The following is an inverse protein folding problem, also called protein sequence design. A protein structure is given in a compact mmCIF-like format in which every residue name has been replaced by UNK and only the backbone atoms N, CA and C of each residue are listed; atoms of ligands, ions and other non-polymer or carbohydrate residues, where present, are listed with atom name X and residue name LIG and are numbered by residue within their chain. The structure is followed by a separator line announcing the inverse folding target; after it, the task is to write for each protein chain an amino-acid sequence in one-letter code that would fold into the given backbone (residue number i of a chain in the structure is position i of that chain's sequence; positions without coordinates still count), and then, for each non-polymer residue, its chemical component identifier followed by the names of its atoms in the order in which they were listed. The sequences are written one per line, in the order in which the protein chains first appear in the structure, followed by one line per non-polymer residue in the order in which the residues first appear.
data_IF_940009478490
#
_entry.id   IF_940009478490
#
_cell.length_a   1.000
_cell.length_b   1.000
_cell.length_c   1.000
_cell.angle_alpha   90.00
_cell.angle_beta   90.00
_cell.angle_gamma   90.00
#
_symmetry.space_group_name_H-M   'P 1'
#
loop_
_entity.id
_entity.type
_entity.pdbx_description
1 polymer ?
#
# COMPACT_ATOMS: atom_id res chain seq x y z
N UNK A 1 11.99 -5.34 12.66
CA UNK A 1 11.16 -6.32 12.74
C UNK A 1 11.76 -7.65 12.58
N UNK A 2 11.20 -8.54 13.11
CA UNK A 2 11.51 -9.96 13.33
C UNK A 2 10.95 -10.71 12.03
N UNK A 3 11.33 -11.59 11.08
CA UNK A 3 10.72 -12.06 10.11
C UNK A 3 9.45 -11.17 9.37
N UNK A 4 9.85 -10.27 8.82
CA UNK A 4 8.76 -9.25 7.96
C UNK A 4 8.13 -10.34 7.22
N UNK A 5 7.01 -9.80 6.83
CA UNK A 5 6.11 -10.05 5.30
C UNK A 5 4.90 -9.26 5.23
N UNK A 6 5.09 -8.46 3.50
CA UNK A 6 4.41 -7.21 3.05
C UNK A 6 3.60 -8.17 1.96
N UNK A 7 2.37 -7.69 1.80
CA UNK A 7 1.72 -7.40 0.75
C UNK A 7 1.64 -6.05 -0.05
N UNK A 8 2.01 -6.21 -0.98
CA UNK A 8 2.24 -4.88 -2.03
C UNK A 8 1.39 -4.91 -3.14
N UNK A 9 0.68 -4.07 -3.27
CA UNK A 9 -0.27 -3.68 -4.56
C UNK A 9 0.36 -2.77 -5.22
N UNK A 10 -0.07 -3.02 -6.28
CA UNK A 10 0.61 -2.29 -7.51
C UNK A 10 -0.38 -1.93 -8.78
N UNK A 11 -0.76 -0.51 -8.98
CA UNK A 11 -0.97 -0.34 -10.34
C UNK A 11 -0.31 0.80 -11.23
N UNK A 12 -0.91 0.68 -11.96
CA UNK A 12 0.00 1.77 -13.01
C UNK A 12 -0.81 2.38 -14.19
N UNK A 13 -0.80 4.00 -14.48
CA UNK A 13 -1.51 3.81 -15.95
C UNK A 13 -1.19 3.66 -17.57
N UNK A 14 0.76 3.26 -17.20
CA UNK A 14 1.26 2.79 -18.22
C UNK A 14 0.85 1.44 -18.72
N UNK A 15 0.01 1.16 -19.20
CA UNK A 15 0.03 -0.85 -19.26
C UNK A 15 1.17 -1.56 -19.41
N UNK A 16 2.11 -0.74 -20.49
CA UNK A 16 3.15 -1.77 -20.87
C UNK A 16 4.15 -1.59 -19.86
N UNK A 17 4.23 -0.44 -18.78
CA UNK A 17 5.28 -0.47 -17.71
C UNK A 17 4.32 -1.45 -16.95
N UNK A 18 3.46 -1.58 -16.24
CA UNK A 18 2.43 -2.82 -15.75
C UNK A 18 3.02 -4.27 -15.88
N UNK A 19 3.14 -4.29 -17.80
CA UNK A 19 3.20 -5.99 -17.82
C UNK A 19 4.38 -5.77 -17.65
N UNK A 20 5.62 -4.67 -18.20
CA UNK A 20 7.18 -5.58 -18.31
C UNK A 20 7.08 -5.75 -16.67
N UNK A 21 6.65 -4.95 -15.58
CA UNK A 21 7.00 -5.26 -14.22
C UNK A 21 6.83 -6.19 -13.61
N UNK A 22 5.52 -7.21 -14.21
CA UNK A 22 4.89 -8.27 -13.12
C UNK A 22 5.39 -9.33 -13.96
N UNK A 23 5.97 -9.10 -15.52
CA UNK A 23 6.76 -10.46 -16.28
C UNK A 23 7.59 -10.45 -15.45
N UNK A 24 8.68 -9.18 -15.21
CA UNK A 24 9.99 -9.60 -14.45
C UNK A 24 10.21 -10.40 -13.03
N UNK A 25 8.53 -9.88 -12.16
CA UNK A 25 8.50 -10.60 -11.14
C UNK A 25 8.14 -12.02 -11.43
N UNK A 26 7.64 -12.02 -12.05
CA UNK A 26 7.21 -13.90 -12.48
C UNK A 26 8.10 -14.55 -12.88
N UNK A 27 9.07 -14.11 -13.67
CA UNK A 27 10.24 -14.57 -14.07
C UNK A 27 11.63 -14.46 -12.54
N UNK A 28 11.13 -13.55 -11.72
CA UNK A 28 12.10 -13.95 -10.68
C UNK A 28 13.49 -13.00 -11.33
N UNK A 29 13.35 -11.97 -12.33
CA UNK A 29 14.10 -11.42 -13.31
C UNK A 29 14.44 -10.03 -12.43
N UNK A 30 15.13 -9.58 -11.16
CA UNK A 30 15.29 -8.11 -10.88
C UNK A 30 16.80 -7.67 -11.44
N UNK A 31 16.71 -6.53 -11.99
CA UNK A 31 17.82 -5.54 -12.44
C UNK A 31 18.45 -5.79 -10.96
N UNK A 32 18.43 -5.27 -9.95
CA UNK A 32 19.12 -5.52 -8.51
C UNK A 32 18.93 -6.24 -7.60
N UNK A 33 18.85 -7.00 -6.01
CA UNK A 33 18.23 -7.58 -5.42
C UNK A 33 17.20 -6.93 -4.44
N UNK A 34 16.39 -7.02 -4.52
CA UNK A 34 15.12 -6.76 -3.70
C UNK A 34 15.88 -6.64 -2.04
N UNK A 35 15.48 -5.55 -1.34
CA UNK A 35 15.84 -5.34 0.53
C UNK A 35 14.99 -4.50 0.57
N UNK A 36 14.63 -4.84 1.91
CA UNK A 36 13.97 -4.12 3.02
C UNK A 36 14.69 -2.67 3.52
N UNK A 37 15.11 -2.22 2.68
CA UNK A 37 15.58 -0.37 3.07
C UNK A 37 17.33 -0.45 3.39
N UNK A 38 17.90 -1.40 3.86
CA UNK A 38 19.35 -1.72 3.53
C UNK A 38 19.69 -3.20 2.65
N UNK A 39 20.75 -2.64 2.53
CA UNK A 39 21.32 -4.03 1.26
C UNK A 39 21.69 -5.14 1.84
N UNK A 40 21.66 -5.43 3.01
CA UNK A 40 22.11 -6.64 4.44
C UNK A 40 20.66 -7.31 4.39
N UNK A 41 19.83 -6.40 4.39
CA UNK A 41 18.04 -6.98 4.65
C UNK A 41 18.02 -7.71 3.21
N UNK A 42 18.41 -8.58 2.32
CA UNK A 42 17.69 -8.99 0.92
C UNK A 42 16.11 -9.74 1.45
N UNK A 43 15.30 -9.30 0.69
CA UNK A 43 14.41 -9.82 0.35
C UNK A 43 13.88 -10.94 -0.67
N UNK A 44 12.84 -11.59 -0.33
CA UNK A 44 11.95 -12.39 -1.77
C UNK A 44 10.89 -11.55 -1.82
N UNK A 45 10.82 -10.85 -3.74
CA UNK A 45 9.61 -10.98 -4.21
C UNK A 45 8.70 -12.05 -4.81
N UNK A 46 7.33 -12.32 -4.31
CA UNK A 46 6.51 -13.43 -5.13
C UNK A 46 5.60 -12.96 -5.64
N UNK A 47 5.64 -13.52 -6.88
CA UNK A 47 4.70 -12.85 -7.72
C UNK A 47 2.90 -13.63 -6.87
N UNK A 48 2.23 -12.70 -6.84
CA UNK A 48 0.84 -13.43 -6.26
C UNK A 48 -0.51 -13.71 -7.04
N UNK A 49 -0.94 -12.71 -7.48
CA UNK A 49 -1.99 -12.57 -8.78
C UNK A 49 -1.88 -11.19 -9.53
N UNK A 50 -2.87 -11.35 -10.87
CA UNK A 50 -3.40 -10.04 -11.31
C UNK A 50 -4.75 -10.03 -11.45
N UNK A 51 -5.37 -8.84 -11.01
CA UNK A 51 -6.73 -8.56 -10.84
C UNK A 51 -7.18 -7.51 -10.98
N UNK A 52 -8.74 -7.17 -11.63
CA UNK A 52 -9.34 -6.21 -12.09
C UNK A 52 -9.71 -5.38 -10.61
N UNK A 53 -9.50 -4.31 -10.49
CA UNK A 53 -10.11 -3.86 -8.97
C UNK A 53 -11.02 -2.59 -9.23
N UNK A 54 -12.29 -2.81 -8.58
CA UNK A 54 -13.06 -1.77 -9.32
C UNK A 54 -13.13 -0.41 -7.89
N UNK A 55 -13.49 0.55 -8.56
CA UNK A 55 -13.53 1.79 -8.04
C UNK A 55 -14.93 1.82 -7.22
N UNK A 56 -14.86 2.30 -5.80
CA UNK A 56 -16.54 2.41 -5.43
C UNK A 56 -16.05 3.48 -4.30
N UNK A 57 -17.36 4.67 -4.98
CA UNK A 57 -17.00 5.99 -3.81
C UNK A 57 -18.08 5.16 -3.03
N UNK A 58 -17.79 6.10 -1.66
CA UNK A 58 -18.52 6.05 -0.75
C UNK A 58 -18.86 7.46 0.53
N UNK A 59 -19.91 7.24 1.19
CA UNK A 59 -20.65 8.65 1.38
C UNK A 59 -20.54 8.10 2.66
N UNK A 60 -19.92 8.70 3.69
CA UNK A 60 -19.93 8.67 5.17
C UNK A 60 -19.92 6.98 5.66
N UNK A 61 -19.88 5.69 5.14
CA UNK A 61 -19.68 4.89 6.28
C UNK A 61 -18.42 4.02 6.07
N UNK A 62 -18.32 3.61 7.40
CA UNK A 62 -16.91 2.97 7.58
C UNK A 62 -16.53 1.46 7.23
N UNK A 63 -15.35 1.73 6.79
CA UNK A 63 -15.19 0.73 5.43
C UNK A 63 -13.49 -0.38 5.46
N UNK A 64 -13.65 -1.79 6.01
CA UNK A 64 -12.07 -2.28 6.23
C UNK A 64 -11.40 -2.04 5.11
N UNK A 65 -10.11 -1.14 5.49
CA UNK A 65 -9.07 -1.46 4.44
C UNK A 65 -8.01 -2.22 4.81
N UNK A 66 -7.22 -2.96 3.63
CA UNK A 66 -6.26 -3.93 4.11
C UNK A 66 -5.10 -3.67 3.51
N UNK A 67 -4.82 -2.05 3.22
CA UNK A 67 -3.48 -1.35 2.95
C UNK A 67 -3.12 -0.56 4.20
N UNK A 68 -2.02 0.29 4.34
CA UNK A 68 -1.82 1.16 4.93
C UNK A 68 -3.09 2.33 4.32
N UNK A 69 -3.05 3.37 5.33
CA UNK A 69 -3.60 4.55 5.14
C UNK A 69 -3.04 5.97 5.20
N UNK A 70 -2.86 6.78 3.76
CA UNK A 70 -2.88 8.40 3.89
C UNK A 70 -3.53 8.75 4.62
N UNK A 71 -2.90 9.15 6.02
CA UNK A 71 -3.95 10.19 6.76
C UNK A 71 -4.18 11.81 6.29
N UNK A 72 -3.59 12.23 4.95
CA UNK A 72 -3.95 13.38 4.00
C UNK A 72 -5.14 12.86 3.35
N UNK A 73 -5.54 11.98 3.29
CA UNK A 73 -6.58 11.51 1.70
C UNK A 73 -8.15 11.27 2.80
N UNK A 74 -7.85 11.21 3.95
CA UNK A 74 -9.56 11.20 4.80
C UNK A 74 -10.14 12.76 4.96
N UNK A 75 -10.73 12.71 5.00
CA UNK A 75 -11.41 14.33 5.20
C UNK A 75 -12.64 14.50 6.21
N UNK A 76 -12.93 13.66 6.57
CA UNK A 76 -14.03 13.23 8.13
C UNK A 76 -13.70 14.27 8.86
N UNK A 77 -14.10 14.37 10.68
CA UNK A 77 -13.92 14.56 11.87
C UNK A 77 -13.43 13.40 12.28
N UNK A 78 -13.85 12.55 12.15
CA UNK A 78 -13.60 11.13 13.00
C UNK A 78 -13.67 10.07 11.88
N UNK A 79 -12.68 10.11 11.26
CA UNK A 79 -12.17 9.42 10.01
C UNK A 79 -11.56 7.76 10.22
N UNK A 80 -11.39 7.41 11.15
CA UNK A 80 -10.88 5.94 12.00
C UNK A 80 -11.33 5.48 12.96
N UNK A 81 -11.98 4.04 12.82
CA UNK A 81 -12.65 3.74 13.83
C UNK A 81 -11.59 2.47 14.56
N UNK A 82 -10.87 3.35 15.85
CA UNK A 82 -10.05 2.21 16.55
C UNK A 82 -10.62 1.00 17.21
N UNK A 83 -10.15 -0.27 16.76
CA UNK A 83 -10.46 -1.14 17.82
C UNK A 83 -9.88 -1.76 18.90
N UNK A 84 -9.56 -2.78 19.29
CA UNK A 84 -8.56 -3.34 20.33
C UNK A 84 -6.80 -3.94 19.31
N UNK A 85 -6.49 -2.99 18.54
CA UNK A 85 -5.40 -3.38 17.23
C UNK A 85 -4.60 -2.34 17.44
N UNK A 86 -3.35 -2.43 17.32
CA UNK A 86 -2.25 -1.80 17.28
C UNK A 86 -2.08 -0.86 16.62
N UNK A 87 -1.86 0.40 16.60
CA UNK A 87 -2.09 1.39 15.46
C UNK A 87 -0.83 2.40 15.71
N UNK A 88 -0.13 2.01 14.68
CA UNK A 88 1.10 3.72 14.94
C UNK A 88 0.93 4.20 13.39
N UNK A 89 1.62 5.72 13.35
CA UNK A 89 1.44 6.37 12.56
C UNK A 89 3.07 6.58 12.34
N UNK A 90 3.42 7.00 11.01
CA UNK A 90 4.51 7.57 10.33
C UNK A 90 4.89 8.38 9.70
N UNK A 91 5.65 8.73 9.29
CA UNK A 91 5.87 9.81 8.11
C UNK A 91 6.66 9.13 6.88
N UNK A 92 6.21 8.95 5.74
CA UNK A 92 6.53 7.94 4.82
C UNK A 92 7.01 9.06 3.38
N UNK A 93 8.21 8.62 2.85
CA UNK A 93 8.25 9.65 1.44
C UNK A 93 7.40 8.95 0.65
N UNK A 94 6.43 9.79 0.10
CA UNK A 94 4.90 9.29 -1.27
C UNK A 94 5.82 9.27 -2.46
N UNK A 95 6.85 10.74 -2.74
CA UNK A 95 7.10 10.44 -3.90
C UNK A 95 8.67 11.68 -3.86
N UNK A 96 9.05 11.08 -4.86
CA UNK A 96 10.75 11.46 -5.26
C UNK A 96 11.11 11.59 -6.45
N UNK A 97 11.83 12.46 -6.53
CA UNK A 97 12.67 12.93 -7.99
C UNK A 97 13.86 11.62 -8.55
N UNK A 98 14.19 12.15 -9.73
CA UNK A 98 15.04 11.30 -10.17
C UNK A 98 16.94 10.77 -9.31
N UNK A 99 16.63 12.24 -8.66
CA UNK A 99 17.72 11.84 -8.45
C UNK A 99 17.80 11.68 -6.83
N UNK A 100 16.60 11.03 -6.07
CA UNK A 100 16.41 10.22 -4.80
C UNK A 100 15.96 11.44 -4.11
N UNK A 101 15.98 12.79 -4.15
CA UNK A 101 15.26 13.44 -3.58
C UNK A 101 14.10 13.31 -3.01
N UNK A 102 13.30 13.29 -2.04
CA UNK A 102 12.08 13.26 -1.83
C UNK A 102 11.58 14.75 -2.18
N UNK A 103 9.99 14.43 -2.77
CA UNK A 103 9.18 15.99 -3.33
C UNK A 103 7.97 15.57 -2.27
N UNK A 104 7.75 14.77 -2.01
CA UNK A 104 6.33 14.72 -0.38
C UNK A 104 6.94 13.46 0.16
N UNK A 105 6.00 14.19 1.59
CA UNK A 105 6.01 13.65 2.60
C UNK A 105 4.30 13.06 2.72
N UNK A 106 4.10 12.16 3.61
CA UNK A 106 3.00 11.81 4.34
C UNK A 106 2.60 11.01 5.44
N UNK A 107 1.93 11.30 6.00
CA UNK A 107 1.54 10.68 7.56
C UNK A 107 0.52 9.26 7.27
N UNK A 108 1.65 8.28 7.61
CA UNK A 108 0.59 7.02 7.10
C UNK A 108 -0.14 6.35 8.71
N UNK A 109 -0.86 5.63 8.47
CA UNK A 109 -1.15 4.83 9.85
C UNK A 109 -1.33 3.19 9.09
N UNK A 110 -0.67 2.43 9.93
CA UNK A 110 -0.52 1.40 10.12
C UNK A 110 -0.79 0.33 11.40
N UNK A 111 -1.48 -1.03 11.15
CA UNK A 111 -1.75 -1.76 11.64
C UNK A 111 -0.99 -2.63 11.90
N UNK A 112 -0.43 -2.79 12.97
CA UNK A 112 0.97 -3.16 13.33
C UNK A 112 1.03 -5.19 13.15
N UNK A 113 -0.58 -5.98 13.17
CA UNK A 113 -0.95 -7.64 13.29
C UNK A 113 -0.87 -7.44 11.55
N UNK A 114 -1.63 -6.83 10.90
CA UNK A 114 -2.48 -6.93 9.47
C UNK A 114 -3.53 -6.97 9.29
N UNK A 115 -4.23 -6.57 10.31
CA UNK A 115 -5.78 -6.62 10.42
C UNK A 115 -5.76 -5.12 9.78
N UNK A 116 -7.51 -5.41 9.28
CA UNK A 116 -7.74 -4.01 7.90
C UNK A 116 -7.81 -2.69 9.17
N UNK A 117 -7.87 -1.63 8.88
CA UNK A 117 -8.32 -0.62 9.53
C UNK A 117 -10.04 0.05 8.97
N UNK A 118 -10.59 0.38 10.01
CA UNK A 118 -11.65 0.77 9.94
C UNK A 118 -11.67 2.24 9.37
N UNK A 119 -12.23 3.01 8.28
CA UNK A 119 -11.98 3.94 7.41
C UNK A 119 -13.38 4.65 7.25
N UNK A 120 -13.28 5.85 7.28
CA UNK A 120 -14.30 6.66 6.37
C UNK A 120 -13.16 7.58 5.37
N UNK A 121 -13.91 6.92 4.10
CA UNK A 121 -13.30 7.34 2.76
C UNK A 121 -14.37 8.02 1.61
N UNK A 122 -13.81 8.87 0.79
CA UNK A 122 -14.66 8.78 -0.28
C UNK A 122 -14.87 7.74 -1.35
N UNK A 123 -13.51 7.11 -1.35
CA UNK A 123 -13.88 6.29 -1.75
C UNK A 123 -12.43 5.04 -1.88
N UNK A 124 -12.68 4.39 -2.52
CA UNK A 124 -11.42 2.79 -2.19
C UNK A 124 -11.63 1.80 -3.82
N UNK A 125 -10.49 1.41 -4.18
CA UNK A 125 -10.54 0.23 -4.43
C UNK A 125 -10.79 -1.49 -4.29
N UNK A 126 -11.95 -1.72 -4.14
CA UNK A 126 -12.18 -3.42 -3.97
C UNK A 126 -11.53 -4.35 -5.17
N UNK A 127 -11.13 -5.67 -3.96
CA UNK A 127 -10.44 -6.65 -4.61
C UNK A 127 -10.81 -7.52 -4.30
N UNK A 128 -10.70 -8.96 -4.78
CA UNK A 128 -10.40 -10.25 -3.95
C UNK A 128 -9.80 -9.97 -2.68
N UNK A 129 -8.79 -9.63 -2.52
CA UNK A 129 -7.53 -9.53 -1.61
C UNK A 129 -8.01 -8.42 -0.19
N UNK A 130 -8.98 -7.33 -0.55
CA UNK A 130 -9.98 -6.82 0.13
C UNK A 130 -9.77 -5.12 -0.50
N UNK A 131 -10.49 -4.27 0.64
CA UNK A 131 -10.65 -3.06 0.12
C UNK A 131 -8.85 -2.38 0.11
N UNK A 132 -8.67 -1.48 -0.70
CA UNK A 132 -7.17 -0.97 -0.76
C UNK A 132 -7.47 1.09 -1.38
N UNK A 133 -6.62 0.87 -0.43
CA UNK A 133 -6.64 2.85 -0.42
C UNK A 133 -4.69 2.77 -1.38
N UNK A 134 -4.40 2.84 -2.49
CA UNK A 134 -3.13 3.67 -2.88
C UNK A 134 -2.93 5.11 -2.66
N UNK A 135 -1.34 4.92 -2.18
CA UNK A 135 -0.63 6.12 -1.22
C UNK A 135 -0.97 7.14 -1.85
#
# INVERSE_FOLDING_TARGET
LKNPRFRIFFDHADEALFRALSDRIKAVRHHFTPCLGLSQFTAIVEWVDETIAEYISTEDDYVNIHSVVNLSKLADENPIQFGQAYYSTDTFPLAMNRDRVVTAYGEILIERTGQPIRVKTSGYWKTPFGNILFL
#
